data_IF_569432622163
#
_entry.id   IF_569432622163
#
_cell.length_a   1.000
_cell.length_b   1.000
_cell.length_c   1.000
_cell.angle_alpha   90.00
_cell.angle_beta   90.00
_cell.angle_gamma   90.00
#
_symmetry.space_group_name_H-M   'P 1'
#
loop_
_entity.id
_entity.type
_entity.pdbx_description
1 polymer ?
#
# COMPACT_ATOMS: atom_id res chain seq x y z
N UNK A 1 -7.50 -62.96 36.02
CA UNK A 1 -6.52 -62.63 35.08
C UNK A 1 -6.39 -60.85 34.64
N UNK A 2 -5.46 -60.24 35.33
CA UNK A 2 -5.15 -58.84 35.29
C UNK A 2 -4.23 -57.98 34.44
N UNK A 3 -4.65 -57.35 33.38
CA UNK A 3 -3.67 -56.53 32.48
C UNK A 3 -3.85 -55.27 32.65
N UNK A 4 -3.43 -55.06 33.46
CA UNK A 4 -3.48 -53.06 33.50
C UNK A 4 -2.09 -52.77 32.96
N UNK A 5 -2.49 -51.93 31.39
CA UNK A 5 -1.56 -51.01 31.10
C UNK A 5 -1.97 -49.60 31.63
N UNK A 6 -0.71 -48.85 32.42
CA UNK A 6 -0.74 -48.05 32.26
C UNK A 6 0.68 -47.30 33.77
N UNK A 7 2.01 -47.57 32.89
CA UNK A 7 2.85 -47.22 33.69
C UNK A 7 4.58 -47.02 32.83
N UNK A 8 4.31 -45.87 31.96
CA UNK A 8 5.99 -45.82 30.63
C UNK A 8 5.69 -44.00 30.85
N UNK A 9 4.80 -42.94 31.36
CA UNK A 9 5.17 -42.10 31.34
C UNK A 9 5.38 -41.22 32.56
N UNK A 10 5.04 -41.66 33.59
CA UNK A 10 5.87 -41.59 34.93
C UNK A 10 7.67 -41.07 34.90
N UNK A 11 7.77 -41.98 34.55
CA UNK A 11 9.47 -42.20 35.10
C UNK A 11 10.51 -41.28 34.66
N UNK A 12 9.90 -40.77 33.50
CA UNK A 12 11.27 -39.62 32.77
C UNK A 12 10.94 -38.26 32.84
N UNK A 13 9.85 -37.87 33.87
CA UNK A 13 9.46 -36.56 34.72
C UNK A 13 10.65 -37.05 35.50
N UNK A 14 10.68 -37.71 36.72
CA UNK A 14 11.29 -37.72 37.66
C UNK A 14 12.92 -37.77 37.83
N UNK A 15 13.26 -38.47 36.93
CA UNK A 15 14.75 -38.46 36.20
C UNK A 15 15.83 -37.24 35.79
N UNK A 16 14.94 -36.28 35.28
CA UNK A 16 15.27 -34.67 34.87
C UNK A 16 15.39 -34.06 36.10
N UNK A 17 14.10 -33.68 36.97
CA UNK A 17 14.11 -33.10 38.13
C UNK A 17 15.25 -33.26 39.12
N UNK A 18 16.06 -34.81 39.19
CA UNK A 18 16.86 -35.29 40.37
C UNK A 18 18.00 -34.72 39.88
N UNK A 19 18.08 -34.56 38.53
CA UNK A 19 19.48 -34.14 37.76
C UNK A 19 20.22 -32.87 37.97
N UNK A 20 18.77 -31.71 37.66
CA UNK A 20 18.55 -30.39 38.28
C UNK A 20 19.11 -30.36 39.56
N UNK A 21 18.52 -31.06 40.72
CA UNK A 21 18.94 -31.18 42.23
C UNK A 21 20.56 -31.02 42.27
N UNK A 22 21.41 -31.19 42.21
CA UNK A 22 22.61 -32.01 42.01
C UNK A 22 23.42 -30.75 41.58
N UNK A 23 23.45 -30.21 40.35
CA UNK A 23 23.77 -29.02 39.76
C UNK A 23 23.53 -27.51 40.59
N UNK A 24 22.84 -27.57 41.10
CA UNK A 24 22.52 -26.26 41.91
C UNK A 24 23.59 -26.52 43.75
N UNK A 25 24.41 -27.54 43.53
CA UNK A 25 25.41 -28.00 45.11
C UNK A 25 26.63 -27.39 44.97
N UNK A 26 27.17 -26.74 43.40
CA UNK A 26 28.20 -26.13 43.34
C UNK A 26 27.95 -24.74 43.27
N UNK A 27 28.10 -23.27 44.33
CA UNK A 27 28.01 -22.84 44.18
C UNK A 27 28.48 -21.94 42.69
N UNK A 28 29.68 -22.29 42.52
CA UNK A 28 30.00 -21.73 40.78
C UNK A 28 28.88 -21.78 39.72
N UNK A 29 28.65 -22.91 39.56
CA UNK A 29 27.25 -23.10 38.84
C UNK A 29 25.73 -22.58 39.37
N UNK A 30 25.65 -21.91 40.36
CA UNK A 30 25.02 -21.31 41.07
C UNK A 30 24.88 -19.83 40.00
N UNK A 31 26.55 -18.98 40.47
CA UNK A 31 26.75 -18.10 39.91
C UNK A 31 26.64 -17.75 38.73
N UNK A 32 27.16 -18.76 37.96
CA UNK A 32 26.73 -18.82 36.24
C UNK A 32 25.36 -19.20 35.74
N UNK A 33 24.15 -19.48 36.36
CA UNK A 33 23.04 -19.42 36.33
C UNK A 33 22.21 -18.24 36.28
N UNK A 34 22.70 -17.84 37.89
CA UNK A 34 22.11 -15.99 38.03
C UNK A 34 23.46 -15.33 36.99
N UNK A 35 24.15 -15.24 36.64
CA UNK A 35 24.61 -14.27 35.90
C UNK A 35 23.78 -14.36 33.97
N UNK A 36 23.89 -15.48 33.94
CA UNK A 36 22.94 -15.67 32.22
C UNK A 36 21.32 -15.19 32.58
N UNK A 37 20.53 -15.85 33.42
CA UNK A 37 19.15 -15.33 34.11
C UNK A 37 19.20 -14.09 34.16
N UNK A 38 20.40 -13.14 34.57
CA UNK A 38 20.22 -11.51 34.85
C UNK A 38 20.73 -11.31 33.23
N UNK A 39 21.39 -11.26 32.74
CA UNK A 39 21.31 -10.80 31.19
C UNK A 39 20.71 -10.89 30.53
N UNK A 40 19.75 -12.31 31.06
CA UNK A 40 18.38 -12.35 29.76
C UNK A 40 17.32 -11.19 30.43
N UNK A 41 17.44 -11.40 31.74
CA UNK A 41 16.42 -10.40 32.40
C UNK A 41 16.72 -8.94 31.95
N UNK A 42 17.43 -8.23 32.12
CA UNK A 42 18.21 -6.94 31.48
C UNK A 42 18.34 -7.31 30.09
N UNK A 43 18.33 -7.78 29.13
CA UNK A 43 18.35 -7.72 27.57
C UNK A 43 16.71 -7.45 27.51
N UNK A 44 15.64 -8.43 28.31
CA UNK A 44 14.41 -8.51 28.27
C UNK A 44 13.64 -6.82 28.41
N UNK A 45 14.40 -6.50 29.78
CA UNK A 45 13.34 -4.87 30.08
C UNK A 45 14.04 -3.61 29.12
N UNK A 46 15.68 -4.07 28.48
CA UNK A 46 16.47 -2.77 27.52
C UNK A 46 15.36 -2.85 26.19
N UNK A 47 14.43 -3.95 25.87
CA UNK A 47 13.93 -3.76 24.78
C UNK A 47 12.52 -2.52 24.78
N UNK A 48 12.84 -1.96 24.44
CA UNK A 48 11.40 -0.92 24.19
C UNK A 48 10.36 -1.53 23.73
N UNK A 49 8.85 -2.13 23.85
CA UNK A 49 8.52 -2.46 23.75
C UNK A 49 7.28 -1.29 22.61
N UNK A 50 7.62 -1.35 21.25
CA UNK A 50 7.16 -0.79 20.24
C UNK A 50 5.94 -1.10 20.22
N UNK A 51 4.85 0.05 20.80
CA UNK A 51 3.72 -0.26 20.52
C UNK A 51 3.15 0.06 19.34
N UNK A 52 2.15 -0.95 18.74
CA UNK A 52 1.88 -0.41 17.05
C UNK A 52 0.38 0.64 17.57
N UNK A 53 1.21 2.18 17.24
CA UNK A 53 0.02 3.16 17.33
C UNK A 53 -1.00 3.22 16.14
N UNK A 54 -2.21 3.16 16.85
CA UNK A 54 -3.33 3.50 15.54
C UNK A 54 -3.60 4.62 15.53
N UNK A 55 -3.34 5.64 14.47
CA UNK A 55 -3.52 6.93 13.84
C UNK A 55 -4.76 7.33 13.74
N UNK A 56 -6.13 8.16 13.80
CA UNK A 56 -7.15 8.72 13.67
C UNK A 56 -7.02 9.34 12.22
N UNK A 57 -7.81 8.86 11.57
CA UNK A 57 -8.71 9.10 10.23
C UNK A 57 -7.77 10.84 10.37
N UNK A 58 -9.16 11.45 11.36
CA UNK A 58 -9.30 12.89 11.59
C UNK A 58 -7.71 13.81 11.30
N UNK A 59 -6.34 12.78 11.78
CA UNK A 59 -5.13 13.79 12.24
C UNK A 59 -4.57 13.68 11.21
N UNK A 60 -4.40 12.69 10.61
CA UNK A 60 -3.57 12.41 9.48
C UNK A 60 -3.65 13.38 7.81
N UNK A 61 -2.19 13.81 7.68
CA UNK A 61 -2.22 14.65 6.59
C UNK A 61 -1.41 13.43 5.46
N UNK A 62 -1.93 13.18 4.54
CA UNK A 62 -1.36 12.68 3.48
C UNK A 62 -0.45 13.61 2.16
N UNK A 63 0.17 13.41 1.70
CA UNK A 63 0.62 14.70 0.92
C UNK A 63 1.42 13.51 -0.37
N UNK A 64 1.55 13.91 -1.80
CA UNK A 64 1.69 13.44 -3.02
C UNK A 64 2.74 14.25 -3.56
N UNK A 65 3.92 13.01 -3.37
CA UNK A 65 4.84 14.22 -3.94
C UNK A 65 4.51 14.64 -5.89
N UNK A 66 4.98 15.56 -5.69
CA UNK A 66 4.76 16.57 -7.51
C UNK A 66 3.73 16.02 -7.92
N UNK A 67 2.33 16.49 -7.84
CA UNK A 67 1.40 16.50 -8.22
C UNK A 67 1.15 16.78 -9.70
N UNK A 68 0.86 16.39 -10.58
CA UNK A 68 1.05 16.74 -12.11
C UNK A 68 0.23 18.04 -12.38
N UNK A 69 0.29 19.15 -13.39
CA UNK A 69 -0.41 20.32 -13.10
C UNK A 69 -1.76 20.42 -14.35
N UNK A 70 -1.79 19.05 -14.74
CA UNK A 70 -3.33 18.91 -14.83
C UNK A 70 -3.94 18.46 -14.15
N UNK A 71 -4.06 17.90 -13.36
CA UNK A 71 -5.16 17.31 -12.29
C UNK A 71 -5.61 18.09 -11.49
N UNK A 72 -6.85 17.98 -11.18
CA UNK A 72 -7.80 18.77 -10.76
C UNK A 72 -7.53 18.47 -9.17
N UNK A 73 -8.12 19.39 -8.34
CA UNK A 73 -7.68 19.62 -6.85
C UNK A 73 -8.40 18.91 -6.34
N UNK A 74 -10.11 18.79 -6.88
CA UNK A 74 -10.73 17.92 -5.93
C UNK A 74 -10.66 16.28 -6.65
N UNK A 75 -9.63 16.02 -7.65
CA UNK A 75 -9.57 14.60 -7.99
C UNK A 75 -8.34 14.30 -6.62
N UNK A 76 -7.45 15.17 -6.77
CA UNK A 76 -6.33 15.27 -5.67
C UNK A 76 -6.71 15.05 -4.40
N UNK A 77 -7.37 15.28 -3.83
CA UNK A 77 -8.09 15.42 -2.79
C UNK A 77 -9.12 13.84 -2.31
N UNK A 78 -9.56 13.61 -3.16
CA UNK A 78 -10.40 11.99 -3.40
C UNK A 78 -8.93 10.99 -2.95
N UNK A 79 -7.85 11.08 -3.94
CA UNK A 79 -6.84 10.61 -3.87
C UNK A 79 -6.17 10.56 -2.58
N UNK A 80 -6.01 11.69 -1.68
CA UNK A 80 -5.56 11.86 -0.37
C UNK A 80 -6.64 10.80 0.50
N UNK A 81 -7.86 11.30 0.46
CA UNK A 81 -9.02 10.97 1.20
C UNK A 81 -8.89 9.13 1.05
N UNK A 82 -8.84 8.40 0.07
CA UNK A 82 -8.83 7.11 -0.24
C UNK A 82 -7.20 6.43 0.64
N UNK A 83 -5.97 7.42 0.44
CA UNK A 83 -5.14 6.95 1.25
C UNK A 83 -5.02 7.20 3.14
N UNK A 84 -5.81 8.27 3.47
CA UNK A 84 -6.00 8.10 4.56
C UNK A 84 -7.15 7.54 5.28
N UNK A 85 -7.56 6.89 4.54
CA UNK A 85 -8.45 5.82 5.05
C UNK A 85 -7.99 4.52 5.45
N UNK A 86 -7.02 4.37 4.04
CA UNK A 86 -6.35 3.29 4.02
C UNK A 86 -5.14 2.97 5.37
N UNK A 87 -4.52 4.09 5.45
CA UNK A 87 -3.53 4.32 6.26
C UNK A 87 -4.08 4.18 7.87
N UNK A 88 -5.37 4.94 8.16
CA UNK A 88 -5.45 5.02 9.55
C UNK A 88 -6.32 3.67 10.15
N UNK A 89 -6.91 2.70 8.92
CA UNK A 89 -7.48 1.29 9.21
C UNK A 89 -6.59 0.17 9.44
N UNK A 90 -5.40 0.50 9.42
CA UNK A 90 -4.16 -0.23 9.86
C UNK A 90 -3.49 0.25 11.02
N UNK A 91 -2.78 -0.48 11.70
CA UNK A 91 -1.59 0.31 12.77
C UNK A 91 -0.38 0.34 11.95
N UNK A 92 0.11 1.29 12.60
CA UNK A 92 1.08 2.23 12.17
C UNK A 92 2.56 0.98 11.69
N UNK A 93 2.29 0.47 10.62
CA UNK A 93 3.28 -0.48 10.12
C UNK A 93 3.75 -1.03 8.70
N UNK A 94 4.58 -1.67 7.85
CA UNK A 94 4.52 -2.20 6.39
C UNK A 94 3.13 -2.48 5.90
N UNK A 95 2.65 -2.98 6.87
CA UNK A 95 1.35 -3.82 5.67
C UNK A 95 0.34 -2.35 5.44
N UNK A 96 0.03 -1.40 6.24
CA UNK A 96 -0.29 -0.94 6.02
C UNK A 96 -0.24 0.24 4.47
N UNK A 97 0.57 0.65 4.61
CA UNK A 97 1.90 1.00 3.78
C UNK A 97 1.78 0.15 2.10
N UNK A 98 1.78 -1.13 2.45
CA UNK A 98 1.39 -1.63 1.34
C UNK A 98 -0.01 -1.67 0.69
N UNK A 99 -0.95 -2.04 1.61
CA UNK A 99 -2.36 -2.02 1.64
C UNK A 99 -2.89 -0.44 1.03
N UNK A 100 -2.04 0.54 1.61
CA UNK A 100 -2.40 1.88 0.75
C UNK A 100 -2.27 2.01 -0.34
N UNK A 101 -0.77 1.63 -0.93
CA UNK A 101 -0.12 1.00 -2.47
C UNK A 101 -1.25 0.88 -3.49
N UNK A 102 -1.83 -0.51 -2.21
CA UNK A 102 -2.30 -1.21 -3.65
C UNK A 102 -3.86 -0.62 -3.53
N UNK A 103 -4.35 0.21 -2.72
CA UNK A 103 -5.76 1.08 -3.08
C UNK A 103 -5.39 1.71 -3.96
N UNK A 104 -4.42 2.46 -3.96
CA UNK A 104 -4.50 3.58 -4.74
C UNK A 104 -3.89 3.21 -6.11
N UNK A 105 -3.59 2.34 -6.18
CA UNK A 105 -3.13 1.73 -7.64
C UNK A 105 -4.39 0.97 -8.23
N UNK A 106 -5.60 0.50 -7.60
CA UNK A 106 -6.93 0.09 -8.27
C UNK A 106 -7.71 1.38 -8.06
N UNK A 107 -7.30 2.43 -7.81
CA UNK A 107 -7.83 3.72 -8.47
C UNK A 107 -7.72 3.93 -9.95
N UNK A 108 -6.59 3.58 -10.31
CA UNK A 108 -6.57 3.42 -12.04
C UNK A 108 -5.84 4.88 -11.98
N UNK A 109 -5.66 5.56 -11.42
CA UNK A 109 -4.82 6.98 -12.16
C UNK A 109 -3.13 7.33 -12.11
N UNK A 110 -2.75 5.64 -11.13
CA UNK A 110 -1.39 5.80 -11.49
C UNK A 110 -0.77 4.86 -12.29
N UNK A 111 0.36 5.14 -13.09
CA UNK A 111 0.73 4.05 -13.87
C UNK A 111 1.48 2.95 -13.02
N UNK A 112 2.60 3.54 -11.68
CA UNK A 112 3.12 2.93 -10.65
C UNK A 112 3.52 3.45 -9.48
N UNK A 113 2.91 3.36 -8.44
CA UNK A 113 2.97 3.94 -7.23
C UNK A 113 4.79 3.32 -6.52
N UNK A 114 5.28 4.32 -6.46
CA UNK A 114 7.13 3.66 -6.80
C UNK A 114 7.10 3.47 -4.70
N UNK A 115 6.47 4.55 -3.81
CA UNK A 115 6.45 4.17 -2.40
C UNK A 115 5.31 4.96 -2.06
N UNK A 116 4.47 4.45 -0.83
CA UNK A 116 4.03 5.13 0.67
C UNK A 116 5.28 5.05 1.75
N UNK A 117 5.30 6.25 2.36
CA UNK A 117 6.11 6.39 3.45
C UNK A 117 5.73 6.98 4.89
N UNK A 118 6.00 6.77 5.65
CA UNK A 118 5.76 7.34 7.00
C UNK A 118 6.71 8.58 7.23
N UNK A 119 6.56 9.77 7.31
CA UNK A 119 7.19 10.93 7.65
C UNK A 119 7.25 10.80 9.22
N UNK A 120 6.04 10.98 9.71
CA UNK A 120 6.19 11.25 11.16
C UNK A 120 4.35 10.43 11.66
N UNK A 121 4.49 10.63 12.82
CA UNK A 121 3.37 9.93 13.24
C UNK A 121 1.76 10.69 13.16
N UNK A 122 1.70 11.61 11.93
CA UNK A 122 0.80 12.18 11.97
C UNK A 122 0.49 12.33 9.92
N UNK A 123 1.79 12.46 9.54
CA UNK A 123 2.14 12.40 7.86
C UNK A 123 3.01 11.24 7.09
N UNK A 124 2.38 11.19 6.02
CA UNK A 124 2.59 10.13 5.43
C UNK A 124 2.76 11.04 3.85
N UNK A 125 4.22 10.77 2.99
CA UNK A 125 3.99 11.02 1.49
C UNK A 125 4.18 9.90 0.55
N UNK A 126 3.48 9.91 -0.44
CA UNK A 126 3.30 9.18 -1.64
C UNK A 126 4.00 9.25 -2.67
N UNK A 127 4.96 8.63 -3.05
CA UNK A 127 5.67 8.79 -4.44
C UNK A 127 4.84 7.90 -5.28
N UNK A 128 4.89 8.59 -6.24
CA UNK A 128 3.96 7.25 -7.42
C UNK A 128 4.07 8.80 -8.82
N UNK A 129 3.52 7.81 -9.89
CA UNK A 129 3.81 8.32 -11.48
C UNK A 129 2.08 8.31 -11.50
N UNK A 130 1.81 9.41 -12.11
CA UNK A 130 0.08 9.26 -12.70
C UNK A 130 0.26 9.16 -13.78
N UNK A 131 -0.96 8.50 -14.36
CA UNK A 131 -1.59 8.81 -15.83
C UNK A 131 -1.64 9.65 -16.38
N UNK A 132 -0.63 10.07 -17.76
CA UNK A 132 -0.81 11.45 -18.27
C UNK A 132 -2.12 11.37 -18.59
N UNK A 133 -2.77 12.46 -19.09
CA UNK A 133 -3.89 12.41 -19.92
C UNK A 133 -2.78 13.48 -21.29
N UNK A 134 -3.29 12.49 -22.77
CA UNK A 134 -3.14 13.23 -24.16
C UNK A 134 -3.95 13.72 -24.86
N UNK A 135 -5.10 13.25 -24.90
CA UNK A 135 -5.85 13.84 -25.70
C UNK A 135 -7.32 13.35 -25.14
N UNK A 136 -8.56 14.06 -25.34
CA UNK A 136 -9.99 13.87 -25.10
C UNK A 136 -10.33 13.14 -26.71
N UNK A 137 -11.28 12.53 -26.11
CA UNK A 137 -12.30 11.84 -27.09
C UNK A 137 -13.26 12.16 -26.31
N UNK A 138 -14.32 12.16 -28.01
CA UNK A 138 -15.83 13.14 -27.72
C UNK A 138 -16.62 11.76 -28.67
N UNK A 139 -17.54 10.95 -27.89
CA UNK A 139 -18.16 10.06 -28.40
C UNK A 139 -19.63 10.03 -28.09
N UNK A 140 -20.69 9.40 -28.30
CA UNK A 140 -21.71 9.32 -28.59
C UNK A 140 -22.62 9.48 -26.59
N UNK A 141 -21.82 8.64 -25.67
CA UNK A 141 -21.72 8.88 -24.33
C UNK A 141 -20.98 9.89 -23.51
N UNK A 142 -20.42 10.73 -24.39
CA UNK A 142 -19.50 11.79 -23.54
C UNK A 142 -18.39 12.06 -23.61
N UNK A 143 -17.54 12.68 -22.89
CA UNK A 143 -16.36 12.71 -23.35
C UNK A 143 -15.33 11.81 -22.48
N UNK A 144 -13.79 11.15 -22.43
CA UNK A 144 -13.19 10.59 -22.17
C UNK A 144 -11.91 10.72 -22.69
N UNK A 145 -10.89 11.19 -21.40
CA UNK A 145 -9.85 11.13 -21.56
C UNK A 145 -8.99 9.68 -22.04
N UNK A 146 -7.82 9.84 -23.01
CA UNK A 146 -6.95 8.84 -23.42
C UNK A 146 -5.58 9.15 -23.21
N UNK A 147 -4.38 8.23 -23.39
CA UNK A 147 -2.86 8.58 -22.95
C UNK A 147 -2.62 8.94 -24.43
N UNK A 148 -1.19 8.39 -24.57
CA UNK A 148 -0.36 8.43 -25.39
C UNK A 148 -0.58 7.27 -26.79
N UNK A 149 -1.27 6.08 -25.52
CA UNK A 149 -1.01 4.89 -26.41
C UNK A 149 -2.52 5.04 -26.90
N UNK A 150 -3.36 5.69 -26.05
CA UNK A 150 -5.10 5.53 -26.76
C UNK A 150 -5.49 4.72 -25.60
N UNK A 151 -4.74 4.36 -24.55
CA UNK A 151 -5.58 3.50 -23.31
C UNK A 151 -6.69 4.41 -22.59
N UNK A 152 -7.89 4.40 -22.06
CA UNK A 152 -8.46 5.01 -21.71
C UNK A 152 -8.37 4.79 -20.18
N UNK A 153 -8.15 6.47 -19.99
CA UNK A 153 -8.18 6.91 -18.42
C UNK A 153 -9.37 6.74 -17.53
N UNK A 154 -9.46 6.57 -16.41
CA UNK A 154 -10.14 6.05 -15.36
C UNK A 154 -11.45 7.00 -15.26
N UNK A 155 -12.89 7.23 -15.01
CA UNK A 155 -13.57 8.17 -15.61
C UNK A 155 -14.37 8.26 -13.87
N UNK A 156 -14.81 9.61 -13.59
CA UNK A 156 -15.36 10.05 -12.25
C UNK A 156 -16.60 11.02 -12.40
N UNK A 157 -17.55 11.09 -11.00
CA UNK A 157 -18.21 12.45 -11.71
C UNK A 157 -17.11 13.70 -10.70
N UNK A 158 -17.23 14.77 -12.10
CA UNK A 158 -16.95 15.89 -11.33
C UNK A 158 -15.10 16.05 -12.30
N UNK A 159 -14.07 17.13 -12.17
CA UNK A 159 -13.76 17.74 -12.80
C UNK A 159 -12.25 16.72 -12.73
N UNK A 160 -12.06 16.06 -14.02
CA UNK A 160 -10.58 15.05 -13.90
C UNK A 160 -9.18 16.36 -14.13
N UNK A 161 -9.50 17.12 -14.84
CA UNK A 161 -8.39 17.96 -15.44
C UNK A 161 -8.93 19.37 -14.66
N UNK A 162 -7.65 20.16 -14.49
CA UNK A 162 -7.91 21.73 -13.90
C UNK A 162 -8.27 22.51 -15.35
N UNK A 163 -9.37 23.27 -15.39
CA UNK A 163 -10.23 24.23 -16.08
C UNK A 163 -9.38 24.85 -17.32
N UNK A 164 -8.31 25.65 -16.53
CA UNK A 164 -7.26 26.22 -17.28
C UNK A 164 -6.00 25.14 -18.43
N UNK A 165 -6.44 23.80 -18.26
CA UNK A 165 -5.97 23.01 -18.82
C UNK A 165 -6.22 22.26 -19.99
N UNK A 166 -6.19 22.36 -21.28
CA UNK A 166 -6.56 22.25 -22.41
C UNK A 166 -5.91 20.88 -23.23
N UNK A 167 -6.54 20.07 -23.53
CA UNK A 167 -6.37 19.02 -24.53
C UNK A 167 -7.09 18.99 -25.93
N UNK A 168 -6.78 18.39 -26.81
CA UNK A 168 -6.96 18.35 -28.00
C UNK A 168 -8.34 17.17 -27.88
N UNK A 169 -9.28 17.27 -28.58
CA UNK A 169 -10.83 16.21 -29.14
C UNK A 169 -10.89 15.84 -30.33
N UNK A 170 -10.75 14.36 -29.98
CA UNK A 170 -10.39 13.34 -31.13
C UNK A 170 -12.07 13.27 -31.22
N UNK A 171 -13.32 13.74 -32.44
CA UNK A 171 -14.64 13.75 -32.21
C UNK A 171 -15.26 12.14 -33.11
N UNK A 172 -16.13 11.86 -32.77
CA UNK A 172 -16.51 10.50 -33.76
C UNK A 172 -16.12 9.98 -33.90
N UNK A 173 -15.73 8.54 -32.67
CA UNK A 173 -14.55 7.37 -33.01
C UNK A 173 -15.51 6.61 -33.76
N UNK A 174 -14.73 5.83 -34.60
CA UNK A 174 -15.15 4.91 -35.32
C UNK A 174 -15.83 3.44 -34.96
N UNK A 175 -15.05 3.39 -33.61
CA UNK A 175 -15.12 2.15 -32.42
C UNK A 175 -15.72 2.36 -31.06
N UNK A 176 -16.87 2.13 -30.33
CA UNK A 176 -16.83 2.09 -29.26
C UNK A 176 -15.73 2.50 -28.32
N UNK A 177 -16.17 2.96 -27.12
CA UNK A 177 -15.27 3.08 -26.23
C UNK A 177 -14.43 1.75 -25.39
N UNK A 178 -13.59 1.71 -25.15
CA UNK A 178 -13.09 0.43 -24.25
C UNK A 178 -13.86 0.06 -23.01
N UNK A 179 -14.46 -0.77 -22.82
CA UNK A 179 -15.12 -0.90 -21.69
C UNK A 179 -14.56 -0.48 -20.20
N UNK A 180 -13.32 -0.91 -19.98
CA UNK A 180 -12.55 -0.59 -19.03
C UNK A 180 -11.37 0.18 -19.50
N UNK A 181 -11.41 0.84 -18.16
CA UNK A 181 -10.10 1.53 -18.08
C UNK A 181 -8.96 0.90 -18.47
N UNK A 182 -7.75 1.32 -18.94
CA UNK A 182 -6.61 1.32 -18.87
C UNK A 182 -6.12 0.37 -20.51
N UNK A 183 -7.51 -0.30 -21.02
CA UNK A 183 -7.34 -1.00 -21.93
C UNK A 183 -7.41 0.12 -23.08
N UNK A 184 -6.94 -0.47 -24.54
CA UNK A 184 -6.50 0.27 -25.57
C UNK A 184 -7.86 1.04 -26.80
N UNK A 185 -7.97 1.68 -27.10
CA UNK A 185 -9.20 2.20 -28.52
C UNK A 185 -8.57 0.82 -29.12
N UNK A 186 -9.43 0.12 -29.73
CA UNK A 186 -9.29 -0.80 -30.91
C UNK A 186 -8.84 0.03 -32.28
N UNK A 187 -10.12 1.58 -32.39
CA UNK A 187 -9.98 2.38 -33.39
C UNK A 187 -8.88 2.29 -34.33
N UNK A 188 -8.32 2.80 -35.48
CA UNK A 188 -7.34 2.67 -36.24
C UNK A 188 -7.09 4.25 -36.02
N UNK A 189 -8.15 4.91 -36.27
CA UNK A 189 -8.72 6.58 -36.23
C UNK A 189 -8.03 7.13 -34.94
N UNK A 190 -8.70 6.77 -33.94
CA UNK A 190 -8.06 7.16 -32.50
C UNK A 190 -6.34 6.94 -32.64
N UNK A 191 -5.86 5.72 -32.80
CA UNK A 191 -3.99 5.55 -33.07
C UNK A 191 -3.81 6.81 -34.38
N UNK A 192 -4.38 6.69 -35.59
CA UNK A 192 -3.85 7.99 -36.01
C UNK A 192 -4.09 9.01 -35.96
N UNK A 193 -4.72 9.96 -35.39
CA UNK A 193 -5.36 11.03 -34.69
C UNK A 193 -4.16 11.31 -33.77
N UNK A 194 -3.77 10.54 -32.82
CA UNK A 194 -2.90 10.20 -31.66
C UNK A 194 -0.90 10.31 -32.64
N UNK A 195 -1.23 9.68 -33.10
CA UNK A 195 0.23 10.26 -34.36
C UNK A 195 0.47 11.41 -34.91
N UNK A 196 -1.03 12.53 -35.51
CA UNK A 196 -1.04 13.30 -36.29
C UNK A 196 -0.44 14.35 -34.72
N UNK A 197 -1.14 13.70 -33.71
CA UNK A 197 -1.21 14.92 -32.58
C UNK A 197 0.35 14.89 -31.99
N UNK A 198 1.35 13.79 -31.90
CA UNK A 198 2.41 14.03 -32.27
C UNK A 198 3.40 14.59 -33.01
N UNK A 199 2.95 15.14 -34.15
CA UNK A 199 3.72 16.04 -35.21
C UNK A 199 3.32 17.58 -34.87
N UNK A 200 2.67 18.11 -33.68
CA UNK A 200 1.94 19.26 -33.32
C UNK A 200 2.61 19.68 -32.60
N UNK A 201 3.15 18.58 -31.00
CA UNK A 201 3.42 19.16 -29.90
C UNK A 201 5.04 18.58 -30.21
#
# INVERSE_FOLDING_TARGET
MVRNKNKKFSTKLFVVVGAFSHLFKSPIVLSWVLAVAGLIALTAMSVPKLRAIQISVSDLKVTFNDPPIWLDDSLLLELQDVARIHLASTTVGREGLIQTADALAATGWFNVIKQVQWVNDTEAIVHASYLIPYAKVEDQNGIVFIDMQGRRLPTRVGAIVKPNYHFITLKEPSFERPMRPGLQWNGGDILAGLNVLKLIY
#
